data_IF_970421780422
#
_entry.id   IF_970421780422
#
_cell.length_a   1.000
_cell.length_b   1.000
_cell.length_c   1.000
_cell.angle_alpha   90.00
_cell.angle_beta   90.00
_cell.angle_gamma   90.00
#
_symmetry.space_group_name_H-M   'P 1'
#
loop_
_entity.id
_entity.type
_entity.pdbx_description
1 polymer ?
#
# COMPACT_ATOMS: atom_id res chain seq x y z
N UNK A 1 31.13 -21.19 30.86
CA UNK A 1 31.68 -20.42 30.45
C UNK A 1 30.15 -19.45 29.88
N UNK A 2 29.88 -18.38 29.78
CA UNK A 2 28.49 -17.38 30.08
C UNK A 2 28.69 -17.08 28.88
N UNK A 3 28.17 -17.37 27.60
CA UNK A 3 28.29 -16.55 26.36
C UNK A 3 26.67 -16.43 26.08
N UNK A 4 26.69 -14.93 26.89
CA UNK A 4 24.97 -13.99 26.87
C UNK A 4 25.31 -13.61 25.36
N UNK A 5 24.24 -14.13 24.39
CA UNK A 5 24.28 -13.66 23.35
C UNK A 5 23.59 -12.48 22.92
N UNK A 6 24.26 -11.14 22.99
CA UNK A 6 22.90 -9.91 23.42
C UNK A 6 22.88 -10.07 21.64
N UNK A 7 21.59 -10.35 21.57
CA UNK A 7 20.62 -9.82 20.42
C UNK A 7 20.59 -8.46 20.48
N UNK A 8 21.16 -7.60 19.20
CA UNK A 8 21.30 -6.67 19.25
C UNK A 8 19.77 -6.31 18.90
N UNK A 9 18.93 -5.54 19.60
CA UNK A 9 17.63 -4.88 18.87
C UNK A 9 17.89 -3.46 18.40
N UNK A 10 17.94 -4.37 16.86
CA UNK A 10 17.88 -3.66 15.78
C UNK A 10 16.59 -2.44 15.65
N UNK A 11 17.11 -1.01 16.55
CA UNK A 11 16.43 -0.17 16.66
C UNK A 11 15.12 -0.06 14.85
N UNK A 12 13.96 -0.50 15.57
CA UNK A 12 12.77 -0.40 14.88
C UNK A 12 12.31 0.85 14.36
N UNK A 13 12.36 1.48 12.86
CA UNK A 13 12.13 2.65 12.34
C UNK A 13 10.79 2.91 12.30
N UNK A 14 10.56 3.59 13.16
CA UNK A 14 8.81 4.23 13.01
C UNK A 14 8.71 5.49 12.41
N UNK A 15 7.28 5.56 12.03
CA UNK A 15 6.78 6.46 10.84
C UNK A 15 5.35 7.13 11.88
N UNK A 16 5.24 8.12 12.37
CA UNK A 16 3.33 8.37 12.25
C UNK A 16 3.08 9.08 11.21
N UNK A 17 1.78 8.80 11.11
CA UNK A 17 1.29 9.32 9.99
C UNK A 17 -0.26 10.05 10.38
N UNK A 18 -0.48 11.55 10.43
CA UNK A 18 -0.60 12.18 10.31
C UNK A 18 -1.88 12.57 9.14
N UNK A 19 -2.89 12.55 9.21
CA UNK A 19 -3.23 12.63 7.94
C UNK A 19 -5.26 12.88 8.19
N UNK A 20 -6.12 13.36 7.18
CA UNK A 20 -7.62 13.67 7.93
C UNK A 20 -8.78 12.60 7.50
N UNK A 21 -9.20 12.52 7.92
CA UNK A 21 -10.28 11.66 7.38
C UNK A 21 -11.39 12.52 6.99
N UNK A 22 -11.14 12.58 5.26
CA UNK A 22 -11.73 13.51 4.32
C UNK A 22 -12.63 12.78 3.80
N UNK A 23 -12.94 11.66 3.39
CA UNK A 23 -13.74 10.25 2.59
C UNK A 23 -13.46 9.19 2.79
N UNK A 24 -14.27 8.04 2.83
CA UNK A 24 -13.49 6.64 2.79
C UNK A 24 -12.36 6.12 2.11
N UNK A 25 -12.25 6.67 1.00
CA UNK A 25 -11.34 6.22 -0.07
C UNK A 25 -9.91 6.80 0.45
N UNK A 26 -9.81 8.06 1.04
CA UNK A 26 -8.95 8.56 1.44
C UNK A 26 -8.29 7.68 2.60
N UNK A 27 -9.25 8.00 3.77
CA UNK A 27 -9.00 6.76 5.03
C UNK A 27 -8.33 5.37 4.33
N UNK A 28 -8.69 4.99 3.48
CA UNK A 28 -8.24 3.27 2.63
C UNK A 28 -6.83 3.31 2.80
N UNK A 29 -6.93 4.81 1.44
CA UNK A 29 -5.55 5.47 1.17
C UNK A 29 -4.17 5.02 2.35
N UNK A 30 -4.86 5.94 3.40
CA UNK A 30 -3.79 6.26 4.23
C UNK A 30 -3.42 4.72 5.11
N UNK A 31 -4.67 3.77 5.14
CA UNK A 31 -4.32 2.80 5.52
C UNK A 31 -3.43 1.80 4.89
N UNK A 32 -3.90 2.09 3.54
CA UNK A 32 -2.79 0.41 2.65
C UNK A 32 -1.35 1.85 2.81
N UNK A 33 -1.04 2.75 2.84
CA UNK A 33 0.44 3.30 3.01
C UNK A 33 1.02 2.28 4.32
N UNK A 34 0.01 2.70 5.52
CA UNK A 34 0.45 1.90 6.54
C UNK A 34 1.10 0.09 6.22
N UNK A 35 0.09 -0.30 6.07
CA UNK A 35 0.97 -1.84 5.52
C UNK A 35 1.95 -1.57 4.76
N UNK A 36 2.18 -0.65 3.41
CA UNK A 36 3.61 -0.79 3.26
C UNK A 36 4.67 -0.67 3.42
N UNK A 37 4.61 0.70 4.51
CA UNK A 37 5.40 0.87 5.61
C UNK A 37 5.90 -0.47 6.08
N UNK A 38 5.23 -1.15 7.07
CA UNK A 38 5.36 -2.15 7.98
C UNK A 38 6.12 -2.85 7.01
N UNK A 39 5.64 -3.76 5.77
CA UNK A 39 6.14 -4.23 4.66
C UNK A 39 7.35 -3.91 4.45
N UNK A 40 7.71 -3.08 4.36
CA UNK A 40 9.11 -2.20 3.89
C UNK A 40 10.16 -2.18 5.00
N UNK A 41 9.42 -2.61 6.49
CA UNK A 41 10.32 -2.75 8.00
C UNK A 41 10.43 -1.57 8.35
N UNK A 42 8.98 -0.69 8.16
CA UNK A 42 8.79 0.73 9.04
C UNK A 42 7.57 0.56 9.84
N UNK A 43 7.53 0.41 11.53
CA UNK A 43 6.34 0.76 11.57
C UNK A 43 5.54 2.16 12.03
N UNK A 44 4.74 1.62 10.96
CA UNK A 44 3.48 2.80 10.66
C UNK A 44 3.16 3.20 12.54
N UNK A 45 2.95 4.19 12.79
CA UNK A 45 1.92 4.81 13.88
C UNK A 45 0.74 5.77 13.23
N UNK A 46 -0.74 4.85 12.98
CA UNK A 46 -1.86 5.73 12.27
C UNK A 46 -3.08 5.01 13.46
N UNK A 47 -3.78 6.29 13.60
CA UNK A 47 -5.07 5.96 14.27
C UNK A 47 -6.06 4.74 13.98
N UNK A 48 -6.31 4.19 12.73
CA UNK A 48 -7.15 2.87 12.33
C UNK A 48 -6.59 2.26 12.51
N UNK A 49 -5.23 1.91 12.94
CA UNK A 49 -4.30 0.48 13.36
C UNK A 49 -4.37 0.62 15.10
N UNK A 50 -3.94 1.62 15.27
CA UNK A 50 -3.22 1.81 17.07
C UNK A 50 -4.14 2.17 17.90
N UNK A 51 -5.82 2.64 17.66
CA UNK A 51 -6.40 3.56 18.30
C UNK A 51 -7.51 2.51 18.24
N UNK A 52 -8.43 2.05 19.34
CA UNK A 52 -9.43 1.33 19.96
C UNK A 52 -10.45 2.79 20.89
N UNK A 53 -11.80 1.81 20.71
CA UNK A 53 -12.75 2.02 21.58
C UNK A 53 -12.10 2.31 22.90
N UNK A 54 -12.28 3.78 23.36
CA UNK A 54 -11.98 4.46 24.54
C UNK A 54 -10.61 4.81 24.67
N UNK A 55 -9.34 5.12 23.65
CA UNK A 55 -8.60 5.34 23.91
C UNK A 55 -9.28 7.04 23.17
N UNK A 56 -7.89 8.10 23.72
CA UNK A 56 -8.24 9.57 23.56
C UNK A 56 -7.19 9.51 22.16
N UNK A 57 -8.05 10.29 21.12
CA UNK A 57 -7.08 10.26 19.31
C UNK A 57 -6.49 11.66 19.74
N UNK A 58 -6.93 12.62 20.08
CA UNK A 58 -6.27 13.69 20.75
C UNK A 58 -5.16 13.68 21.25
N UNK A 59 -5.31 13.30 21.87
CA UNK A 59 -3.79 12.62 22.81
C UNK A 59 -3.03 12.02 21.97
N UNK A 60 -3.80 10.54 21.48
CA UNK A 60 -2.94 9.97 20.42
C UNK A 60 -1.83 10.67 19.40
N UNK A 61 -2.32 11.98 18.97
CA UNK A 61 -2.12 12.96 17.85
C UNK A 61 -1.05 13.52 17.91
N UNK A 62 -1.43 13.79 19.31
CA UNK A 62 -0.46 14.40 20.04
C UNK A 62 0.93 14.13 20.67
N UNK A 63 0.93 12.88 20.93
CA UNK A 63 2.00 12.35 21.30
C UNK A 63 2.77 11.61 20.35
N UNK A 64 1.84 10.96 19.28
CA UNK A 64 2.21 10.59 17.74
C UNK A 64 3.37 11.57 17.14
N UNK A 65 2.81 13.25 17.13
CA UNK A 65 3.69 13.85 16.63
C UNK A 65 4.50 14.39 17.84
N UNK A 66 4.66 14.33 18.77
CA UNK A 66 5.83 14.67 19.84
C UNK A 66 6.73 13.46 19.92
N UNK A 67 6.58 12.29 19.72
CA UNK A 67 7.55 11.62 19.98
C UNK A 67 8.04 10.34 18.91
N UNK A 68 7.32 11.00 17.73
CA UNK A 68 8.29 10.16 16.66
C UNK A 68 8.94 10.78 15.94
N UNK A 69 10.01 10.08 15.66
CA UNK A 69 10.74 11.06 14.51
C UNK A 69 10.68 11.54 13.56
N UNK A 70 10.29 10.42 12.64
CA UNK A 70 9.59 10.48 11.18
C UNK A 70 7.71 10.66 11.19
N UNK A 71 7.66 12.38 10.96
CA UNK A 71 5.95 12.19 10.97
C UNK A 71 5.55 12.73 9.18
N UNK A 72 4.69 11.55 9.23
CA UNK A 72 4.34 11.67 7.63
C UNK A 72 3.04 12.92 7.30
N UNK A 73 2.82 14.01 7.15
CA UNK A 73 1.35 14.76 7.19
C UNK A 73 0.94 14.43 5.59
N UNK A 74 -0.07 13.64 5.76
CA UNK A 74 -1.00 13.75 4.53
C UNK A 74 -1.78 15.07 4.16
N UNK A 75 -1.65 15.71 3.52
CA UNK A 75 -1.59 17.42 3.07
C UNK A 75 -2.82 16.98 2.20
N UNK A 76 -4.25 16.57 2.38
CA UNK A 76 -4.97 17.00 1.02
C UNK A 76 -5.94 18.17 1.55
N UNK A 77 -7.27 18.30 1.08
CA UNK A 77 -8.28 19.51 0.84
C UNK A 77 -8.77 19.48 2.23
N UNK A 78 -9.06 18.86 2.85
CA UNK A 78 -9.75 18.62 4.40
C UNK A 78 -8.34 19.09 5.39
N UNK A 79 -7.33 18.55 5.29
CA UNK A 79 -6.21 18.13 6.21
C UNK A 79 -5.96 20.38 6.36
N UNK A 80 -5.48 20.73 4.93
CA UNK A 80 -5.51 22.03 4.82
C UNK A 80 -6.66 23.00 5.70
N UNK A 81 -7.74 22.52 5.43
CA UNK A 81 -8.80 23.06 6.16
C UNK A 81 -9.07 22.74 7.45
N UNK A 82 -8.69 22.33 8.19
CA UNK A 82 -8.46 21.96 9.88
C UNK A 82 -7.04 22.51 10.21
N UNK A 83 -6.13 22.64 9.77
CA UNK A 83 -5.13 22.96 10.12
C UNK A 83 -4.90 24.85 9.97
N UNK A 84 -6.16 25.14 9.06
CA UNK A 84 -6.07 26.75 9.08
C UNK A 84 -7.25 26.80 10.27
N UNK A 85 -8.22 26.38 10.34
CA UNK A 85 -9.28 26.39 11.34
C UNK A 85 -8.31 26.41 12.85
N UNK A 86 -7.46 24.95 12.86
CA UNK A 86 -6.79 25.24 14.21
C UNK A 86 -5.26 26.52 15.05
N UNK A 87 -5.56 27.49 13.33
CA UNK A 87 -4.34 28.35 13.37
C UNK A 87 -5.40 29.94 13.65
N UNK A 88 -6.75 29.72 14.06
CA UNK A 88 -7.28 30.75 14.24
C UNK A 88 -7.98 29.74 15.42
N UNK A 89 -7.74 29.14 15.72
CA UNK A 89 -8.03 28.81 17.36
C UNK A 89 -6.97 28.15 18.04
N UNK A 90 -5.32 27.97 18.17
CA UNK A 90 -4.50 27.96 19.05
C UNK A 90 -4.38 26.46 19.24
N UNK A 91 -4.74 25.66 18.29
CA UNK A 91 -4.76 24.04 18.43
C UNK A 91 -2.85 23.57 18.82
N UNK A 92 -3.10 22.90 19.87
CA UNK A 92 -1.84 21.67 20.33
C UNK A 92 -1.05 21.52 19.45
N UNK A 93 -2.06 20.69 18.27
CA UNK A 93 -1.31 20.00 17.44
C UNK A 93 -0.25 20.79 16.09
N UNK A 94 -1.11 21.76 15.98
CA UNK A 94 -0.08 22.96 15.52
C UNK A 94 0.74 23.61 15.54
N UNK A 95 0.91 23.81 16.88
CA UNK A 95 1.86 23.93 17.79
C UNK A 95 3.12 22.84 17.91
N UNK A 96 2.90 21.48 18.59
CA UNK A 96 3.49 20.42 18.39
C UNK A 96 4.20 20.53 16.93
N UNK A 97 3.56 20.69 15.60
CA UNK A 97 3.89 20.29 14.33
C UNK A 97 4.80 21.87 13.82
N UNK A 98 4.44 22.54 14.05
CA UNK A 98 5.48 23.87 13.62
C UNK A 98 6.76 23.68 14.79
N UNK A 99 6.78 23.15 15.94
CA UNK A 99 7.82 23.42 17.13
C UNK A 99 8.93 21.96 16.41
N UNK A 100 8.72 21.14 15.82
CA UNK A 100 9.23 19.89 14.53
C UNK A 100 9.32 20.40 13.46
N UNK A 101 9.13 21.69 12.60
CA UNK A 101 9.19 21.95 11.48
C UNK A 101 10.19 22.23 11.24
N UNK A 102 11.17 22.63 11.98
CA UNK A 102 12.98 22.73 11.88
C UNK A 102 13.38 21.67 11.47
N UNK A 103 12.78 20.49 11.46
CA UNK A 103 13.63 19.27 11.30
C UNK A 103 13.41 18.52 10.02
N UNK A 104 13.87 17.84 9.64
CA UNK A 104 14.06 17.58 7.98
C UNK A 104 13.06 15.78 8.18
N UNK A 105 12.67 15.57 9.62
CA UNK A 105 11.69 14.64 9.96
C UNK A 105 9.98 14.47 9.47
N UNK A 106 9.76 15.75 9.54
CA UNK A 106 8.38 16.16 8.67
C UNK A 106 8.14 16.13 7.42
N UNK A 107 7.89 14.89 7.21
CA UNK A 107 7.51 14.80 5.41
C UNK A 107 6.24 15.09 5.19
N UNK A 108 5.76 16.65 4.47
CA UNK A 108 4.59 16.85 3.54
C UNK A 108 4.60 15.62 2.43
N UNK A 109 3.20 15.06 2.16
CA UNK A 109 3.14 14.49 1.22
C UNK A 109 1.78 14.99 0.58
N UNK A 110 1.57 15.64 -0.33
CA UNK A 110 0.51 16.19 -1.48
C UNK A 110 -0.39 14.62 -1.95
N UNK A 111 -1.95 14.43 -1.45
CA UNK A 111 -2.66 13.01 -1.82
C UNK A 111 -4.25 14.05 -1.43
N UNK A 112 -5.30 13.99 -2.48
CA UNK A 112 -6.23 14.41 -2.24
C UNK A 112 -6.54 15.95 -1.87
N UNK A 113 -5.07 16.80 -3.01
CA UNK A 113 -5.06 17.75 -2.87
C UNK A 113 -5.46 18.82 -3.91
N UNK A 114 -6.51 19.33 -4.37
CA UNK A 114 -7.10 20.06 -5.73
C UNK A 114 -6.23 21.20 -6.08
N UNK A 115 -5.70 21.88 -4.79
CA UNK A 115 -5.08 23.11 -5.07
C UNK A 115 -3.24 22.79 -5.52
N UNK A 116 -2.71 21.69 -5.13
CA UNK A 116 -1.79 21.26 -5.06
C UNK A 116 -0.87 22.34 -3.96
N UNK A 117 -1.10 22.94 -2.89
CA UNK A 117 -0.62 23.63 -2.34
C UNK A 117 -0.70 22.90 -0.63
N UNK A 118 0.72 23.64 0.05
CA UNK A 118 1.05 23.04 1.59
C UNK A 118 -0.15 24.27 2.15
N UNK A 119 -0.42 24.04 3.53
CA UNK A 119 -0.22 25.26 4.12
C UNK A 119 1.22 25.96 4.45
N UNK A 120 1.18 27.32 4.69
CA UNK A 120 1.76 27.77 5.00
C UNK A 120 2.75 27.56 5.99
N UNK A 121 2.46 26.61 7.09
CA UNK A 121 3.28 25.67 8.14
C UNK A 121 4.48 25.35 7.58
N UNK A 122 4.45 24.86 5.93
CA UNK A 122 5.22 23.77 5.50
C UNK A 122 5.87 24.61 4.24
N UNK A 123 5.85 25.90 4.51
CA UNK A 123 6.51 26.87 3.37
C UNK A 123 7.98 26.52 3.56
N UNK A 124 8.80 26.08 2.25
CA UNK A 124 10.46 25.80 2.12
C UNK A 124 10.32 24.64 2.34
N UNK A 125 9.63 23.34 2.89
CA UNK A 125 9.58 22.55 2.53
C UNK A 125 9.77 21.33 1.40
N UNK A 126 10.75 20.66 0.83
CA UNK A 126 10.27 19.75 -0.34
C UNK A 126 9.04 18.69 0.23
N UNK A 127 8.38 18.51 -0.75
CA UNK A 127 7.42 17.38 -0.07
C UNK A 127 7.12 16.24 -1.44
N UNK A 128 6.17 15.41 -1.40
CA UNK A 128 6.39 14.73 -2.67
C UNK A 128 5.06 14.40 -2.78
N UNK A 129 4.55 14.51 -3.91
CA UNK A 129 3.19 14.50 -4.89
C UNK A 129 2.53 13.38 -5.33
N UNK A 130 1.70 12.91 -4.69
CA UNK A 130 0.85 11.45 -4.94
C UNK A 130 -0.34 12.03 -5.82
N UNK A 131 -0.64 11.41 -7.52
CA UNK A 131 -1.31 11.51 -8.34
C UNK A 131 -1.34 10.07 -9.00
N UNK A 132 -2.38 9.72 -9.23
CA UNK A 132 -2.76 8.17 -9.84
C UNK A 132 -1.75 7.42 -10.87
N UNK A 133 -0.91 8.31 -11.83
CA UNK A 133 0.38 8.11 -12.45
C UNK A 133 1.17 7.89 -11.75
N UNK A 134 1.39 8.41 -10.65
CA UNK A 134 2.75 8.47 -9.78
C UNK A 134 2.90 7.46 -8.08
N UNK A 135 1.99 6.89 -7.65
CA UNK A 135 1.32 6.36 -6.57
C UNK A 135 2.77 5.54 -5.98
N UNK A 136 3.36 4.59 -6.85
CA UNK A 136 4.39 3.99 -6.46
C UNK A 136 5.26 4.55 -6.48
N UNK A 137 5.81 5.43 -7.23
CA UNK A 137 7.16 6.28 -7.33
C UNK A 137 6.92 6.74 -6.23
N UNK A 138 6.10 7.88 -5.56
CA UNK A 138 6.08 8.43 -4.92
C UNK A 138 6.14 8.04 -3.02
N UNK A 139 5.19 6.39 -3.15
CA UNK A 139 5.49 5.92 -2.05
C UNK A 139 7.02 5.14 -2.01
N UNK A 140 7.64 4.90 -2.94
CA UNK A 140 9.23 4.72 -2.92
C UNK A 140 10.28 5.35 -2.56
N UNK A 141 9.66 7.00 -3.17
CA UNK A 141 10.99 8.04 -2.78
C UNK A 141 10.40 8.04 -1.11
N UNK A 142 9.40 8.17 -0.35
CA UNK A 142 8.91 8.01 0.65
C UNK A 142 9.80 7.13 1.93
N UNK A 143 9.82 5.99 0.93
CA UNK A 143 10.40 4.85 2.16
C UNK A 143 11.39 5.14 1.92
N UNK A 144 12.56 5.44 0.89
CA UNK A 144 14.00 5.40 0.84
C UNK A 144 14.61 6.77 1.53
N UNK A 145 13.70 8.16 1.39
CA UNK A 145 13.50 8.85 2.57
C UNK A 145 14.01 8.15 3.75
N UNK A 146 13.09 7.64 4.66
CA UNK A 146 12.93 7.22 5.92
C UNK A 146 14.06 6.18 6.32
N UNK A 147 14.22 5.50 5.41
CA UNK A 147 15.10 4.12 5.84
C UNK A 147 17.01 4.87 5.24
N UNK A 148 16.59 6.21 4.92
CA UNK A 148 18.27 6.77 4.10
C UNK A 148 18.93 6.31 2.96
N UNK A 149 18.27 5.45 1.89
CA UNK A 149 18.55 4.92 0.98
C UNK A 149 18.94 6.29 0.17
N UNK A 150 18.28 7.35 -0.12
CA UNK A 150 18.41 8.76 -1.07
C UNK A 150 20.03 9.12 -0.61
N UNK A 151 20.66 8.81 0.57
CA UNK A 151 22.10 9.39 0.63
C UNK A 151 22.94 8.49 0.44
N UNK A 152 22.75 7.25 0.12
CA UNK A 152 23.24 5.99 -0.43
C UNK A 152 23.92 6.75 -1.97
N UNK A 153 23.08 7.07 -2.83
CA UNK A 153 22.93 8.10 -3.86
C UNK A 153 23.87 8.83 -3.93
N UNK A 154 24.61 8.93 -3.55
CA UNK A 154 25.90 10.16 -4.56
C UNK A 154 26.12 9.92 -5.74
N UNK A 155 25.78 10.33 -6.76
CA UNK A 155 25.81 9.52 -8.28
C UNK A 155 27.12 9.30 -8.64
N UNK A 156 26.64 7.42 -8.51
CA UNK A 156 27.55 6.87 -8.73
C UNK A 156 28.14 6.94 -10.34
N UNK A 157 28.99 7.50 -10.78
CA UNK A 157 29.32 7.83 -11.92
C UNK A 157 30.09 6.94 -13.03
N UNK A 158 30.93 6.14 -11.62
CA UNK A 158 32.13 5.59 -12.40
C UNK A 158 31.75 3.95 -12.77
N UNK A 159 30.95 3.57 -11.70
CA UNK A 159 30.86 2.09 -12.42
C UNK A 159 29.41 1.51 -12.63
N UNK A 160 28.39 1.99 -13.26
CA UNK A 160 26.79 1.43 -13.13
C UNK A 160 26.38 -0.27 -13.17
N UNK A 161 27.88 -0.95 -13.35
CA UNK A 161 27.19 -2.18 -12.96
C UNK A 161 28.20 -3.12 -11.72
N UNK A 162 28.75 -2.28 -11.00
CA UNK A 162 29.75 -2.35 -9.66
C UNK A 162 28.69 -3.66 -8.80
N UNK A 163 28.92 -4.27 -7.95
CA UNK A 163 28.35 -4.87 -6.75
C UNK A 163 27.46 -4.00 -5.72
N UNK A 164 27.93 -2.64 -5.85
CA UNK A 164 27.62 -2.23 -4.73
C UNK A 164 26.26 -1.02 -5.42
N UNK A 165 25.83 -1.20 -7.09
CA UNK A 165 25.19 -0.82 -7.40
C UNK A 165 24.06 -1.87 -7.62
N UNK A 166 24.38 -2.89 -8.05
CA UNK A 166 23.28 -4.13 -7.71
C UNK A 166 22.67 -4.37 -6.33
N UNK A 167 23.53 -4.18 -5.08
CA UNK A 167 22.86 -4.65 -4.07
C UNK A 167 22.21 -3.20 -3.51
N UNK A 168 22.16 -1.97 -4.52
CA UNK A 168 20.72 -0.87 -4.42
C UNK A 168 20.18 -1.18 -4.74
N UNK A 169 20.02 -2.13 -6.40
CA UNK A 169 19.02 -2.17 -6.85
C UNK A 169 17.95 -3.43 -6.60
N UNK A 170 18.65 -4.20 -5.65
CA UNK A 170 17.90 -5.47 -5.00
C UNK A 170 17.15 -4.79 -4.02
N UNK A 171 17.71 -3.99 -2.94
CA UNK A 171 17.01 -3.10 -2.28
C UNK A 171 15.96 -2.32 -2.69
N UNK A 172 16.15 -1.86 -3.26
CA UNK A 172 15.07 -0.82 -4.56
C UNK A 172 14.07 -2.02 -4.76
N UNK A 173 13.88 -3.19 -5.09
CA UNK A 173 12.95 -4.29 -5.65
C UNK A 173 12.81 -4.33 -4.75
N UNK A 174 13.00 -4.83 -3.73
CA UNK A 174 12.73 -5.36 -2.26
C UNK A 174 11.24 -4.59 -1.49
N UNK A 175 11.73 -3.16 -1.78
CA UNK A 175 10.46 -2.48 -1.29
C UNK A 175 9.61 -2.07 -2.45
N UNK A 176 9.98 -1.98 -3.80
CA UNK A 176 8.70 -2.07 -4.52
C UNK A 176 7.91 -3.29 -4.75
N UNK A 177 8.22 -4.09 -4.48
CA UNK A 177 6.83 -5.14 -3.88
C UNK A 177 6.39 -4.87 -2.73
N UNK A 178 6.67 -4.29 -1.86
CA UNK A 178 5.46 -3.86 -0.99
C UNK A 178 4.96 -2.88 -1.30
N UNK A 179 5.02 -2.43 -2.54
CA UNK A 179 3.34 -1.90 -3.26
C UNK A 179 2.41 -2.51 -3.65
N UNK A 180 2.81 -3.42 -3.99
CA UNK A 180 1.58 -4.84 -4.53
C UNK A 180 0.98 -5.39 -3.66
N UNK A 181 0.02 -4.61 -2.72
CA UNK A 181 -0.83 -5.24 -1.28
C UNK A 181 -2.01 -3.94 -1.71
N UNK A 182 -2.92 -4.57 -1.30
CA UNK A 182 -4.39 -4.25 -0.67
C UNK A 182 -4.77 -4.79 0.82
N UNK A 183 -4.67 -3.76 1.75
CA UNK A 183 -5.49 -4.44 3.19
C UNK A 183 -6.69 -4.79 3.12
N UNK A 184 -7.36 -3.98 2.48
CA UNK A 184 -9.25 -3.89 2.17
C UNK A 184 -9.58 -5.03 1.59
N UNK A 185 -10.88 -4.93 2.86
CA UNK A 185 -11.97 -6.36 1.63
C UNK A 185 -12.78 -6.51 0.65
N UNK A 186 -12.39 -5.45 0.29
CA UNK A 186 -13.02 -4.76 -0.66
C UNK A 186 -12.74 -3.75 -2.06
N UNK A 187 -12.53 -3.80 -2.98
CA UNK A 187 -12.45 -2.86 -4.07
C UNK A 187 -11.84 -2.87 -5.40
N UNK A 188 -11.24 -1.96 -5.98
CA UNK A 188 -10.35 -1.75 -7.40
C UNK A 188 -9.51 -1.82 -7.25
N UNK A 189 -8.76 -3.07 -7.80
CA UNK A 189 -6.96 -2.53 -7.88
C UNK A 189 -6.45 -2.70 -9.29
N UNK A 190 -5.94 -1.99 -9.63
CA UNK A 190 -4.56 -1.78 -11.25
C UNK A 190 -3.46 -1.64 -10.90
N UNK A 191 -2.88 -2.70 -11.55
CA UNK A 191 -1.76 -3.01 -11.42
C UNK A 191 -0.51 -3.86 -12.82
N UNK A 192 0.44 -3.29 -12.80
CA UNK A 192 1.70 -3.93 -13.89
C UNK A 192 1.64 -5.41 -13.16
N UNK A 193 0.74 -6.44 -14.43
CA UNK A 193 0.68 -7.36 -14.16
C UNK A 193 1.70 -8.21 -14.54
N UNK A 194 2.92 -7.55 -15.43
CA UNK A 194 4.49 -7.94 -15.51
C UNK A 194 5.37 -7.87 -14.59
N UNK A 195 5.37 -7.07 -13.56
CA UNK A 195 6.27 -6.98 -12.78
C UNK A 195 5.98 -7.67 -11.42
N UNK A 196 6.57 -7.81 -10.34
CA UNK A 196 6.57 -8.74 -8.98
C UNK A 196 5.77 -9.74 -9.37
N UNK A 197 6.26 -10.41 -10.27
CA UNK A 197 6.11 -11.89 -10.61
C UNK A 197 4.79 -12.04 -11.17
N UNK A 198 3.81 -11.04 -11.32
CA UNK A 198 2.15 -10.98 -11.44
C UNK A 198 1.31 -11.15 -10.46
N UNK A 199 2.25 -10.78 -9.18
CA UNK A 199 1.69 -11.07 -8.02
C UNK A 199 1.04 -10.15 -7.53
N UNK A 200 -0.05 -9.86 -6.71
CA UNK A 200 -0.73 -8.87 -6.06
C UNK A 200 -1.63 -9.35 -4.85
N UNK A 201 -1.35 -8.99 -3.84
CA UNK A 201 -1.50 -9.40 -2.51
C UNK A 201 -3.21 -8.74 -1.86
N UNK A 202 -3.81 -9.13 -1.66
CA UNK A 202 -5.27 -8.72 -1.20
C UNK A 202 -5.48 -8.83 0.22
N UNK A 203 -6.04 -8.30 0.87
CA UNK A 203 -6.75 -8.31 2.45
C UNK A 203 -5.05 -8.51 3.27
N UNK A 204 -5.64 -8.97 4.65
CA UNK A 204 -4.22 -9.18 5.51
C UNK A 204 -4.94 -10.14 6.69
N UNK A 205 -3.84 -10.39 7.25
CA UNK A 205 -3.81 -11.33 8.67
C UNK A 205 -4.48 -13.24 8.13
N UNK A 206 -5.18 -13.62 8.34
CA UNK A 206 -6.11 -14.65 8.17
C UNK A 206 -6.43 -14.81 6.67
N UNK A 207 -6.83 -13.35 6.15
CA UNK A 207 -7.78 -13.30 5.41
C UNK A 207 -6.85 -12.59 4.23
N UNK A 208 -5.42 -12.73 4.27
CA UNK A 208 -4.49 -12.73 2.68
C UNK A 208 -4.60 -13.30 2.00
N UNK A 209 -4.46 -13.10 0.83
CA UNK A 209 -4.63 -13.73 -0.54
C UNK A 209 -3.06 -13.16 -1.86
N UNK A 210 -2.68 -13.88 -1.69
CA UNK A 210 -1.21 -14.08 -2.82
C UNK A 210 -2.60 -14.71 -4.14
N UNK A 211 -2.74 -13.44 -4.98
CA UNK A 211 -2.82 -13.61 -6.35
C UNK A 211 -1.46 -13.56 -7.37
N UNK A 212 -1.63 -14.50 -8.30
CA UNK A 212 -0.87 -14.38 -9.30
C UNK A 212 -1.60 -14.69 -10.46
N UNK A 213 -0.67 -13.68 -11.41
CA UNK A 213 -1.46 -13.46 -12.62
C UNK A 213 -0.24 -13.70 -13.64
N UNK A 214 -0.60 -13.55 -15.43
CA UNK A 214 0.63 -13.54 -16.42
C UNK A 214 -0.36 -13.32 -17.71
N UNK A 215 0.37 -13.02 -18.66
CA UNK A 215 -0.14 -12.37 -20.11
C UNK A 215 -0.85 -13.83 -20.26
N UNK A 216 -1.96 -13.30 -20.95
CA UNK A 216 -2.49 -14.37 -21.98
C UNK A 216 -2.65 -13.99 -23.36
N UNK A 217 -3.93 -12.51 -23.60
CA UNK A 217 -4.15 -11.62 -24.49
C UNK A 217 -4.57 -10.59 -24.01
N UNK A 218 -4.93 -9.79 -24.67
CA UNK A 218 -5.56 -8.65 -24.43
C UNK A 218 -6.99 -8.31 -23.78
N UNK A 219 -7.87 -9.85 -24.16
CA UNK A 219 -9.23 -10.11 -23.98
C UNK A 219 -9.01 -11.34 -22.89
N UNK A 220 -8.01 -11.77 -22.44
CA UNK A 220 -7.66 -12.98 -21.28
C UNK A 220 -6.52 -13.09 -20.37
N UNK A 221 -6.78 -13.32 -19.45
CA UNK A 221 -5.37 -13.47 -18.71
C UNK A 221 -5.44 -14.47 -17.77
N UNK A 222 -4.14 -15.43 -17.39
CA UNK A 222 -4.03 -16.37 -16.50
C UNK A 222 -3.93 -15.86 -15.21
N UNK A 223 -4.61 -16.89 -14.57
CA UNK A 223 -4.42 -16.80 -12.82
C UNK A 223 -3.88 -17.97 -12.14
N UNK A 224 -3.30 -18.10 -11.39
CA UNK A 224 -2.32 -18.81 -11.14
C UNK A 224 -2.83 -19.11 -9.25
N UNK A 225 -2.83 -20.56 -8.87
CA UNK A 225 -2.69 -20.67 -7.26
C UNK A 225 -1.25 -20.54 -6.97
N UNK A 226 -1.03 -20.03 -5.60
CA UNK A 226 0.62 -20.12 -5.08
C UNK A 226 0.82 -21.34 -4.64
N UNK A 227 1.11 -22.48 -5.27
CA UNK A 227 1.14 -23.73 -4.83
C UNK A 227 1.87 -23.73 -3.28
N UNK A 228 2.86 -23.13 -3.03
CA UNK A 228 3.59 -23.47 -1.60
C UNK A 228 2.60 -22.83 -0.61
N UNK A 229 1.61 -22.06 -0.92
CA UNK A 229 0.57 -21.28 0.08
C UNK A 229 -0.94 -22.33 0.38
N UNK A 230 -0.76 -23.58 -0.64
CA UNK A 230 -1.61 -24.50 -0.41
C UNK A 230 -3.39 -23.67 -0.90
N UNK A 231 -2.97 -22.78 -1.77
CA UNK A 231 -4.23 -21.97 -2.42
C UNK A 231 -4.94 -22.97 -3.43
N UNK A 232 -6.23 -22.68 -3.51
CA UNK A 232 -6.97 -22.65 -4.53
C UNK A 232 -8.35 -22.18 -5.60
N UNK A 233 -8.00 -22.15 -6.96
CA UNK A 233 -8.76 -21.47 -7.86
C UNK A 233 -10.22 -22.04 -8.67
N UNK A 234 -11.09 -21.40 -8.57
CA UNK A 234 -11.85 -21.54 -9.52
C UNK A 234 -12.32 -20.35 -10.74
N UNK A 235 -13.33 -20.70 -11.59
CA UNK A 235 -13.34 -20.15 -12.63
C UNK A 235 -15.07 -19.99 -12.48
N UNK A 236 -15.30 -18.60 -12.36
CA UNK A 236 -17.09 -18.21 -12.83
C UNK A 236 -17.19 -17.47 -13.75
N UNK A 237 -18.47 -17.76 -14.92
CA UNK A 237 -18.26 -17.14 -16.39
C UNK A 237 -19.29 -16.10 -16.00
N UNK A 238 -18.65 -14.93 -16.61
CA UNK A 238 -19.49 -13.92 -16.62
C UNK A 238 -20.62 -13.82 -15.55
N UNK A 239 -20.00 -13.06 -14.79
CA UNK A 239 -20.65 -12.89 -13.68
C UNK A 239 -21.13 -11.16 -13.95
N UNK A 240 -21.73 -11.15 -13.41
CA UNK A 240 -22.64 -9.32 -13.52
C UNK A 240 -22.32 -8.41 -12.22
N UNK A 241 -22.04 -8.88 -10.90
CA UNK A 241 -21.56 -8.01 -9.82
C UNK A 241 -20.82 -9.45 -9.03
N UNK A 242 -19.81 -9.17 -8.52
CA UNK A 242 -19.01 -10.11 -7.59
C UNK A 242 -20.39 -10.24 -6.19
N UNK A 243 -21.21 -9.21 -6.05
CA UNK A 243 -22.37 -8.63 -5.06
C UNK A 243 -22.96 -10.64 -5.34
N UNK A 244 -23.29 -10.61 -6.48
CA UNK A 244 -23.89 -11.79 -6.61
C UNK A 244 -23.79 -13.39 -6.45
N UNK A 245 -22.53 -13.24 -6.24
CA UNK A 245 -22.09 -14.51 -5.80
C UNK A 245 -22.45 -15.04 -4.58
N UNK A 246 -23.15 -16.73 -4.55
CA UNK A 246 -24.16 -16.61 -3.21
C UNK A 246 -23.23 -18.55 -3.09
N UNK A 247 -22.55 -19.18 -4.30
CA UNK A 247 -22.26 -20.37 -3.75
C UNK A 247 -21.25 -20.35 -4.72
N UNK A 248 -20.28 -21.37 -4.11
CA UNK A 248 -18.73 -22.25 -4.43
C UNK A 248 -19.25 -23.43 -4.91
N UNK A 249 -20.29 -24.04 -4.86
CA UNK A 249 -20.81 -25.45 -4.59
C UNK A 249 -20.89 -25.56 -6.65
N UNK A 250 -20.24 -27.23 -6.82
CA UNK A 250 -19.83 -27.51 -8.44
C UNK A 250 -18.94 -26.71 -9.27
N UNK A 251 -17.86 -26.01 -8.54
CA UNK A 251 -16.91 -25.15 -8.99
C UNK A 251 -15.50 -26.24 -9.12
N UNK A 252 -15.16 -26.04 -9.97
CA UNK A 252 -13.63 -27.13 -10.17
C UNK A 252 -12.68 -26.02 -9.91
N UNK A 253 -12.46 -26.94 -8.58
CA UNK A 253 -10.49 -26.44 -8.04
C UNK A 253 -9.63 -27.15 -7.89
N UNK A 254 -9.88 -28.22 -9.25
CA UNK A 254 -8.45 -29.04 -9.41
C UNK A 254 -7.27 -28.20 -10.00
N UNK A 255 -7.76 -27.47 -10.58
CA UNK A 255 -6.55 -26.73 -11.68
C UNK A 255 -5.59 -26.04 -11.20
N UNK A 256 -4.47 -25.72 -10.96
CA UNK A 256 -3.83 -25.23 -10.66
C UNK A 256 -3.49 -23.11 -11.17
N UNK A 257 -4.13 -23.42 -12.60
CA UNK A 257 -4.20 -22.18 -13.51
C UNK A 257 -5.49 -22.29 -14.10
N UNK A 258 -5.89 -21.07 -14.30
CA UNK A 258 -7.50 -20.84 -14.87
C UNK A 258 -7.32 -19.45 -15.90
N UNK A 259 -7.68 -19.66 -17.04
CA UNK A 259 -7.76 -18.76 -18.47
C UNK A 259 -8.95 -17.43 -18.14
N UNK A 260 -8.99 -16.76 -17.82
CA UNK A 260 -10.05 -15.64 -17.09
C UNK A 260 -10.22 -14.59 -18.24
N UNK A 261 -11.49 -14.73 -18.66
CA UNK A 261 -11.62 -13.34 -19.17
C UNK A 261 -11.97 -12.30 -19.08
N UNK A 262 -12.13 -10.97 -19.43
CA UNK A 262 -13.07 -9.70 -19.42
C UNK A 262 -14.31 -9.92 -18.57
N UNK A 263 -14.91 -9.44 -17.78
CA UNK A 263 -16.04 -9.90 -16.76
C UNK A 263 -16.34 -11.50 -16.65
N UNK A 264 -15.55 -12.75 -16.02
CA UNK A 264 -14.94 -13.56 -15.29
C UNK A 264 -14.94 -13.64 -14.21
N UNK A 265 -15.26 -13.73 -13.06
CA UNK A 265 -14.29 -13.91 -11.54
C UNK A 265 -13.73 -15.21 -11.77
N UNK A 266 -12.71 -15.12 -10.82
CA UNK A 266 -11.85 -15.88 -9.86
C UNK A 266 -12.04 -16.48 -8.50
N UNK A 267 -12.88 -17.17 -7.99
CA UNK A 267 -13.16 -17.53 -6.70
C UNK A 267 -11.50 -18.50 -6.34
N UNK A 268 -11.07 -17.50 -5.39
CA UNK A 268 -9.78 -17.89 -4.72
C UNK A 268 -10.44 -18.78 -3.07
N UNK A 269 -9.01 -19.96 -3.02
CA UNK A 269 -9.04 -20.07 -1.11
C UNK A 269 -7.77 -19.91 -0.35
N UNK A 270 -7.75 -19.58 0.56
CA UNK A 270 -5.94 -19.51 0.68
C UNK A 270 -6.39 -20.66 1.82
N UNK A 271 -4.75 -20.82 2.63
CA UNK A 271 -4.60 -21.59 3.59
C UNK A 271 -5.22 -22.07 4.67
N UNK A 272 -5.97 -20.70 4.81
CA UNK A 272 -6.85 -21.23 6.06
C UNK A 272 -7.98 -21.35 5.61
N UNK A 273 -8.71 -21.47 4.18
CA UNK A 273 -10.14 -21.71 3.85
C UNK A 273 -10.66 -20.24 3.40
N UNK A 274 -10.45 -19.33 3.67
CA UNK A 274 -11.35 -18.44 3.45
C UNK A 274 -11.51 -17.77 1.87
N UNK A 275 -11.99 -17.27 1.68
CA UNK A 275 -12.87 -17.22 0.29
C UNK A 275 -12.44 -15.72 -0.32
N UNK A 276 -11.85 -15.29 -1.30
CA UNK A 276 -11.53 -14.00 -2.19
C UNK A 276 -12.32 -13.65 -3.69
N UNK A 277 -13.11 -12.98 -4.10
CA UNK A 277 -13.25 -13.28 -5.62
C UNK A 277 -12.70 -12.19 -6.02
N UNK A 278 -12.30 -11.95 -7.17
CA UNK A 278 -11.83 -11.13 -8.20
C UNK A 278 -12.39 -11.07 -9.75
N UNK A 279 -13.31 -10.62 -10.13
CA UNK A 279 -13.94 -9.73 -11.20
C UNK A 279 -12.90 -9.18 -12.30
N UNK A 280 -12.35 -9.59 -13.59
CA UNK A 280 -12.01 -9.21 -14.40
C UNK A 280 -12.18 -7.76 -14.74
N UNK A 281 -11.91 -6.66 -15.14
CA UNK A 281 -12.65 -5.44 -15.40
C UNK A 281 -12.14 -5.25 -16.80
N UNK A 282 -10.76 -4.75 -16.86
CA UNK A 282 -9.73 -4.53 -17.65
C UNK A 282 -8.33 -5.15 -17.64
N UNK A 283 -7.82 -5.65 -19.32
CA UNK A 283 -6.80 -5.91 -19.56
C UNK A 283 -6.02 -5.58 -20.70
N UNK A 284 -4.64 -4.86 -20.48
CA UNK A 284 -3.71 -4.00 -21.18
C UNK A 284 -2.80 -5.18 -21.67
N UNK A 285 -2.59 -4.73 -22.89
CA UNK A 285 -1.23 -5.54 -23.18
C UNK A 285 -0.02 -4.94 -23.91
N UNK A 286 1.16 -5.02 -23.62
CA UNK A 286 1.77 -4.20 -24.06
C UNK A 286 2.89 -4.55 -25.24
N UNK A 287 1.93 -5.96 -25.68
CA UNK A 287 2.52 -6.75 -27.06
C UNK A 287 1.71 -6.24 -28.25
N UNK A 288 0.36 -5.15 -27.66
CA UNK A 288 -0.96 -5.13 -28.70
C UNK A 288 -1.31 -3.83 -28.81
N UNK A 289 -0.42 -2.59 -28.64
CA UNK A 289 -0.48 -1.71 -28.62
C UNK A 289 -0.92 -0.94 -27.66
N UNK A 290 -0.97 -1.37 -26.20
CA UNK A 290 -0.93 -0.61 -25.01
C UNK A 290 0.45 0.03 -24.28
N UNK A 291 0.32 0.86 -23.50
CA UNK A 291 1.97 1.46 -23.34
C UNK A 291 2.41 0.32 -22.07
N UNK A 292 2.02 -0.55 -21.32
CA UNK A 292 1.91 -1.44 -20.36
C UNK A 292 1.12 -2.32 -20.30
N UNK A 293 1.62 -3.03 -19.17
CA UNK A 293 0.62 -4.70 -19.07
C UNK A 293 -0.13 -4.37 -17.82
N UNK A 294 -1.17 -4.11 -17.88
CA UNK A 294 -2.05 -3.21 -16.39
C UNK A 294 -3.51 -4.48 -16.68
N UNK A 295 -3.49 -4.90 -15.44
CA UNK A 295 -4.46 -5.52 -14.99
C UNK A 295 -5.34 -4.81 -13.95
N UNK A 296 -7.11 -4.33 -14.52
CA UNK A 296 -7.76 -3.92 -13.74
C UNK A 296 -8.69 -4.87 -13.46
N UNK A 297 -8.99 -5.19 -11.67
CA UNK A 297 -9.72 -6.21 -11.42
C UNK A 297 -10.61 -5.61 -10.21
N UNK A 298 -11.90 -6.05 -9.88
CA UNK A 298 -12.52 -5.85 -8.87
C UNK A 298 -12.94 -6.83 -8.01
N UNK A 299 -12.59 -6.78 -7.02
CA UNK A 299 -12.64 -7.45 -5.20
C UNK A 299 -13.19 -7.89 -4.82
N UNK A 300 -13.29 -8.80 -3.95
CA UNK A 300 -14.22 -8.94 -2.45
C UNK A 300 -13.89 -10.29 -1.36
N UNK A 301 -13.33 -10.09 -0.19
CA UNK A 301 -13.13 -11.03 0.00
C UNK A 301 -14.56 -11.40 0.80
N UNK A 302 -14.60 -12.67 1.27
CA UNK A 302 -16.20 -13.18 1.81
C UNK A 302 -16.03 -13.57 3.06
N UNK A 303 -16.42 -12.44 4.47
CA UNK A 303 -16.38 -13.17 5.49
C UNK A 303 -17.26 -14.07 5.79
N UNK A 304 -17.28 -15.24 6.54
CA UNK A 304 -17.71 -16.11 7.32
C UNK A 304 -18.55 -15.43 8.02
N UNK A 305 -20.40 -15.65 7.88
CA UNK A 305 -21.25 -14.97 8.85
C UNK A 305 -20.99 -15.33 9.99
N UNK A 306 -21.21 -14.57 11.41
CA UNK A 306 -20.68 -14.55 12.51
C UNK A 306 -22.00 -15.42 13.20
#
# INVERSE_FOLDING_TARGET
MNGTCDTEQQMKVTAFISYSWDNEEHVKWANRLAHILAKSGIEPLIDQINVQPGCNLEKYMAEGISKSRWVICVVSDGYIKKMNDLTTGVGKEVKLLKEKLTSEFVVPILKNNSTCKLPDIFKGKYYIQFDESNENQGIMELIKRILGFDRAIKPIVEFPFSKEVADLRIKEAEIEKTTYINPEFKGIIDFNYSNNDGVFIVGSGDYEFQTKWSKASNISIHAYNVRLNGGKIAKVKNIDSIESFTSSEGLDFTSEARTIQIGDCVVWINSKGNMLLTKILCIMDDTRDDPVDKLIFEYKILEKAK
#
